data_IF_347166867259
#
_entry.id   IF_347166867259
#
_cell.length_a   1.000
_cell.length_b   1.000
_cell.length_c   1.000
_cell.angle_alpha   90.00
_cell.angle_beta   90.00
_cell.angle_gamma   90.00
#
_symmetry.space_group_name_H-M   'P 1'
#
loop_
_entity.id
_entity.type
_entity.pdbx_description
1 polymer ?
#
# COMPACT_ATOMS: atom_id res chain seq x y z
N UNK A 1 -6.96 -0.33 15.88
CA UNK A 1 -6.98 -0.36 14.33
C UNK A 1 -6.58 0.98 13.94
N UNK A 2 -5.44 0.81 12.78
CA UNK A 2 -5.04 1.74 12.43
C UNK A 2 -5.65 2.21 10.93
N UNK A 3 -5.43 3.50 10.79
CA UNK A 3 -5.69 4.56 9.76
C UNK A 3 -5.09 5.05 9.10
N UNK A 4 -5.10 4.80 7.54
CA UNK A 4 -4.72 6.04 6.43
C UNK A 4 -5.50 6.83 6.27
N UNK A 5 -5.79 8.31 6.27
CA UNK A 5 -6.64 9.17 6.04
C UNK A 5 -5.86 9.87 4.98
N UNK A 6 -6.89 9.92 4.24
CA UNK A 6 -6.94 10.80 2.88
C UNK A 6 -8.07 11.87 2.44
N UNK A 7 -7.42 13.08 1.41
CA UNK A 7 -8.24 14.55 1.07
C UNK A 7 -8.07 14.27 -0.59
N UNK A 8 -9.55 14.03 -1.35
CA UNK A 8 -8.86 14.40 -2.51
C UNK A 8 -9.41 15.52 -3.22
N UNK A 9 -8.43 16.55 -3.38
CA UNK A 9 -8.87 18.30 -3.31
C UNK A 9 -9.72 18.09 -4.99
N UNK A 10 -10.00 17.55 -5.57
CA UNK A 10 -10.21 17.24 -6.94
C UNK A 10 -11.99 17.05 -6.93
N UNK A 11 -11.97 15.83 -6.01
CA UNK A 11 -13.79 15.30 -5.52
C UNK A 11 -13.85 16.32 -4.26
N UNK A 12 -13.08 17.43 -3.56
CA UNK A 12 -13.64 17.33 -2.22
C UNK A 12 -14.00 16.28 -1.33
N UNK A 13 -13.75 15.34 -1.32
CA UNK A 13 -14.12 13.97 -0.74
C UNK A 13 -12.79 13.31 0.73
N UNK A 14 -13.08 13.13 1.82
CA UNK A 14 -12.18 12.74 2.53
C UNK A 14 -12.65 11.59 2.91
N UNK A 15 -11.90 10.14 2.99
CA UNK A 15 -11.91 9.16 3.49
C UNK A 15 -10.41 8.79 4.03
N UNK A 16 -10.79 7.48 4.44
CA UNK A 16 -9.89 6.86 5.31
C UNK A 16 -9.93 5.47 5.06
N UNK A 17 -8.43 4.61 5.33
CA UNK A 17 -8.34 3.04 5.39
C UNK A 17 -8.13 2.12 6.34
N UNK A 18 -8.85 1.45 7.00
CA UNK A 18 -8.54 1.01 8.44
C UNK A 18 -7.86 -0.52 7.59
N UNK A 19 -6.65 -0.87 8.93
CA UNK A 19 -5.56 -1.75 8.96
C UNK A 19 -5.27 -2.16 10.31
N UNK A 20 -4.95 -3.29 10.50
CA UNK A 20 -4.39 -4.26 11.61
C UNK A 20 -3.17 -3.60 11.87
N UNK A 21 -2.82 -3.43 13.28
CA UNK A 21 -1.28 -3.28 13.37
C UNK A 21 0.06 -4.35 13.47
N UNK A 22 0.53 -4.82 12.77
CA UNK A 22 1.45 -5.87 12.73
C UNK A 22 2.47 -5.35 13.74
N UNK A 23 3.12 -5.80 14.50
CA UNK A 23 3.80 -5.62 16.23
C UNK A 23 5.69 -5.50 15.54
N UNK A 24 5.70 -5.19 14.23
CA UNK A 24 7.16 -5.30 14.07
C UNK A 24 7.29 -3.55 13.48
N UNK A 25 8.45 -3.39 14.10
CA UNK A 25 9.32 -2.12 12.77
C UNK A 25 10.05 -2.48 11.51
N UNK A 26 9.66 -1.86 10.43
CA UNK A 26 10.32 -1.91 9.55
C UNK A 26 10.30 -0.31 8.65
N UNK A 27 11.51 -0.45 8.21
CA UNK A 27 11.67 0.89 7.17
C UNK A 27 11.51 0.43 5.53
N UNK A 28 11.14 1.91 5.22
CA UNK A 28 11.17 2.03 3.93
C UNK A 28 9.10 1.90 3.48
N UNK A 29 8.81 1.45 4.34
CA UNK A 29 6.90 1.54 3.90
C UNK A 29 6.29 2.76 3.73
N UNK A 30 6.71 3.76 4.00
CA UNK A 30 6.51 5.18 3.49
C UNK A 30 6.72 5.49 2.16
N UNK A 31 7.76 5.47 1.61
CA UNK A 31 8.35 5.30 0.07
C UNK A 31 7.71 4.12 -0.56
N UNK A 32 7.64 3.16 -0.25
CA UNK A 32 6.35 2.16 -1.15
C UNK A 32 5.55 2.56 -1.24
N UNK A 33 4.90 3.25 -0.12
CA UNK A 33 3.23 3.42 0.06
C UNK A 33 3.27 4.60 -0.70
N UNK A 34 3.81 5.69 -0.78
CA UNK A 34 4.06 6.88 -1.68
C UNK A 34 4.30 6.72 -3.23
N UNK A 35 4.90 5.78 -3.09
CA UNK A 35 5.52 5.18 -4.83
C UNK A 35 4.55 4.23 -5.23
N UNK A 36 3.50 3.74 -4.86
CA UNK A 36 2.13 3.33 -5.16
C UNK A 36 0.88 4.12 -5.31
N UNK A 37 1.09 5.45 -4.55
CA UNK A 37 0.14 6.24 -4.92
C UNK A 37 0.56 7.03 -6.00
N UNK A 38 1.32 7.77 -6.40
CA UNK A 38 2.09 8.31 -7.51
C UNK A 38 2.06 7.45 -9.08
N UNK A 39 2.39 6.20 -9.18
CA UNK A 39 1.79 4.80 -9.58
C UNK A 39 0.47 4.86 -9.87
N UNK A 40 -0.40 4.89 -9.08
CA UNK A 40 -1.89 4.74 -9.51
C UNK A 40 -2.94 6.17 -9.90
N UNK A 41 -1.81 7.12 -9.79
CA UNK A 41 -2.41 8.95 -9.92
C UNK A 41 -1.62 8.69 -12.02
N UNK A 42 -1.24 8.23 -11.97
CA UNK A 42 -0.48 8.02 -13.12
C UNK A 42 -1.17 7.25 -13.92
N UNK A 43 -1.93 6.02 -13.66
CA UNK A 43 -2.99 5.18 -13.88
C UNK A 43 -4.03 5.68 -13.77
N UNK A 44 -4.04 6.87 -13.59
CA UNK A 44 -5.95 7.16 -12.81
C UNK A 44 -6.75 6.56 -12.21
N UNK A 45 -6.17 6.04 -10.97
CA UNK A 45 -7.00 5.49 -10.46
C UNK A 45 -7.16 6.59 -9.43
N UNK A 46 -8.59 6.27 -9.44
CA UNK A 46 -8.95 7.58 -7.88
C UNK A 46 -8.19 6.85 -6.64
N UNK A 47 -7.73 8.07 -5.86
CA UNK A 47 -7.33 8.28 -4.81
C UNK A 47 -7.62 7.52 -3.61
N UNK A 48 -8.86 7.02 -3.32
CA UNK A 48 -9.33 6.57 -2.39
C UNK A 48 -9.11 5.05 -3.13
N UNK A 49 -8.96 4.60 -3.82
CA UNK A 49 -8.74 2.92 -4.05
C UNK A 49 -7.55 2.83 -3.92
N UNK A 50 -6.32 4.00 -4.72
CA UNK A 50 -4.65 4.30 -4.29
C UNK A 50 -4.44 3.68 -3.08
N UNK A 51 -5.29 3.96 -2.00
CA UNK A 51 -4.84 4.10 -0.79
C UNK A 51 -5.28 2.53 -0.40
N UNK A 52 -6.64 2.27 -0.35
CA UNK A 52 -6.39 0.43 -0.14
C UNK A 52 -5.49 -0.19 -1.00
N UNK A 53 -5.37 0.00 -1.77
CA UNK A 53 -4.64 -0.81 -2.55
C UNK A 53 -2.92 -0.74 -2.01
N UNK A 54 -3.17 0.92 -1.47
CA UNK A 54 -1.06 1.02 -0.91
C UNK A 54 -1.15 0.38 0.26
N UNK A 55 -2.50 0.15 1.59
CA UNK A 55 -2.65 -0.85 2.54
C UNK A 55 -2.72 -1.77 2.59
N UNK A 56 -3.38 -2.47 2.06
CA UNK A 56 -3.59 -3.77 1.53
C UNK A 56 -1.99 -4.49 1.15
N UNK A 57 -1.36 -4.14 -0.26
CA UNK A 57 -0.14 -4.54 -0.06
C UNK A 57 0.90 -4.44 0.90
N UNK A 58 0.35 -3.45 1.53
CA UNK A 58 1.92 -3.14 2.70
C UNK A 58 1.85 -4.10 4.18
N UNK A 59 0.10 -4.47 4.35
CA UNK A 59 -0.25 -4.97 5.20
C UNK A 59 0.05 -6.63 5.04
N UNK A 60 0.19 -6.89 3.86
CA UNK A 60 0.53 -8.53 3.18
C UNK A 60 1.61 -8.54 3.45
N UNK A 61 2.67 -7.41 2.76
CA UNK A 61 4.27 -7.79 3.08
C UNK A 61 4.98 -7.33 4.18
N UNK A 62 4.38 -6.50 4.99
CA UNK A 62 4.87 -6.68 6.55
C UNK A 62 4.36 -7.72 7.25
N UNK A 63 3.42 -8.46 6.74
CA UNK A 63 2.55 -9.96 7.37
C UNK A 63 3.98 -10.85 7.57
N UNK A 64 4.29 -11.07 5.70
CA UNK A 64 4.77 -11.72 5.10
C UNK A 64 6.27 -11.79 5.57
N UNK A 65 7.09 -10.38 5.49
CA UNK A 65 8.38 -10.02 6.06
C UNK A 65 8.44 -10.65 7.84
N UNK A 66 7.40 -10.05 8.83
CA UNK A 66 7.46 -10.67 10.03
C UNK A 66 7.42 -11.83 10.29
N UNK A 67 6.54 -12.79 9.49
CA UNK A 67 6.50 -14.56 9.50
C UNK A 67 8.05 -15.12 8.99
N UNK A 68 8.57 -15.04 8.16
CA UNK A 68 9.93 -15.19 7.54
C UNK A 68 11.04 -14.69 8.41
N UNK A 69 10.79 -13.61 9.14
CA UNK A 69 12.15 -13.50 10.25
C UNK A 69 13.17 -13.01 9.53
N UNK A 70 12.72 -12.05 8.61
CA UNK A 70 13.84 -11.73 7.63
C UNK A 70 14.38 -10.80 8.53
N UNK A 71 15.88 -10.06 8.49
CA UNK A 71 16.70 -9.07 9.10
C UNK A 71 15.94 -7.97 8.71
N UNK A 72 15.62 -7.47 9.68
CA UNK A 72 14.53 -5.83 9.73
C UNK A 72 15.59 -4.63 9.00
N UNK A 73 17.12 -4.63 9.27
CA UNK A 73 17.87 -3.71 8.22
C UNK A 73 17.64 -3.61 6.73
N UNK A 74 17.34 -4.91 6.60
CA UNK A 74 16.86 -5.35 4.77
C UNK A 74 15.58 -4.70 4.12
N UNK A 75 14.52 -4.12 5.10
CA UNK A 75 13.58 -3.59 5.17
C UNK A 75 12.64 -4.62 5.22
N UNK A 76 11.37 -4.10 3.94
CA UNK A 76 10.17 -5.26 3.73
C UNK A 76 10.40 -6.02 2.32
N UNK A 77 10.13 -7.70 2.60
CA UNK A 77 9.79 -8.54 1.54
C UNK A 77 9.32 -8.50 0.09
N UNK A 78 8.96 -7.08 -0.25
CA UNK A 78 7.72 -6.76 -1.11
C UNK A 78 7.50 -7.75 -2.10
N UNK A 79 8.89 -8.00 -2.71
CA UNK A 79 9.10 -8.95 -4.20
C UNK A 79 7.97 -10.00 -4.28
N UNK A 80 7.54 -11.21 -3.13
CA UNK A 80 6.57 -12.07 -3.25
C UNK A 80 5.27 -11.37 -3.48
N UNK A 81 5.24 -10.38 -3.35
CA UNK A 81 3.61 -10.02 -3.34
C UNK A 81 3.33 -8.54 -4.88
N UNK A 82 4.52 -8.57 -5.44
CA UNK A 82 4.58 -7.86 -6.84
C UNK A 82 3.50 -8.00 -7.73
N UNK A 83 3.54 -9.41 -8.19
CA UNK A 83 2.51 -9.83 -8.94
C UNK A 83 0.87 -9.44 -8.26
N UNK A 84 0.82 -9.58 -7.62
CA UNK A 84 -0.92 -9.24 -6.57
C UNK A 84 -0.73 -7.68 -7.05
N UNK A 85 0.16 -6.84 -6.64
CA UNK A 85 0.09 -5.38 -6.58
C UNK A 85 -0.12 -5.24 -8.27
N UNK A 86 0.89 -5.61 -8.91
CA UNK A 86 0.23 -5.25 -10.55
C UNK A 86 -0.85 -5.75 -10.84
N UNK A 87 -1.60 -6.90 -10.24
CA UNK A 87 -2.71 -7.21 -10.98
C UNK A 87 -3.93 -6.21 -9.85
N UNK A 88 -3.86 -5.77 -9.00
CA UNK A 88 -4.45 -4.40 -8.14
C UNK A 88 -5.02 -3.30 -9.02
N UNK A 89 -3.55 -3.20 -9.68
CA UNK A 89 -3.41 -1.66 -10.43
C UNK A 89 -3.57 -1.84 -11.89
N UNK A 90 -4.24 -2.82 -12.23
CA UNK A 90 -4.93 -2.89 -13.93
C UNK A 90 -6.22 -2.28 -13.79
N UNK A 91 -5.80 -1.19 -15.08
CA UNK A 91 -7.13 -1.01 -15.71
C UNK A 91 -7.99 -1.87 -16.52
N UNK A 92 -9.25 -1.93 -16.32
CA UNK A 92 -9.78 -2.32 -16.91
C UNK A 92 -9.63 -2.03 -18.15
N UNK A 93 -9.44 -2.83 -19.17
CA UNK A 93 -9.45 -2.51 -20.66
C UNK A 93 -10.33 -2.21 -21.36
N UNK A 94 -10.80 -1.06 -21.99
CA UNK A 94 -11.97 -0.65 -22.94
C UNK A 94 -11.90 -1.06 -23.76
#
# INVERSE_FOLDING_TARGET
>A
MFRNIFWDGDKGEKGEVSFPLIPVKTYGTGDIFSSIIIAASLKQIPLSKAVAIATDFLNEVIKFTWEEKSNPLEGICFEQELSKLIQSMKQEDI
#
